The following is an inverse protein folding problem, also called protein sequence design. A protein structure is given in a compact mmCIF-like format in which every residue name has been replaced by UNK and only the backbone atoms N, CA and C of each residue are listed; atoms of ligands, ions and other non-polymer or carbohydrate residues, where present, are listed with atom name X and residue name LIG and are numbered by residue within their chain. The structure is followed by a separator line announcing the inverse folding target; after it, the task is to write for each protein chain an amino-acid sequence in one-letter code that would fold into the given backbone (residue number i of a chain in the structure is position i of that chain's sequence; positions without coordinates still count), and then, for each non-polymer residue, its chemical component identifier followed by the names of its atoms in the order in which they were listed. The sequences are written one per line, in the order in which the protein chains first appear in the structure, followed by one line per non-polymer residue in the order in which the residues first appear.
data_IF_651807886492
#
_entry.id   IF_651807886492
#
_cell.length_a   1.000
_cell.length_b   1.000
_cell.length_c   1.000
_cell.angle_alpha   90.00
_cell.angle_beta   90.00
_cell.angle_gamma   90.00
#
_symmetry.space_group_name_H-M   'P 1'
#
loop_
_entity.id
_entity.type
_entity.pdbx_description
1 polymer ?
#
# COMPACT_ATOMS: atom_id res chain seq x y z
N UNK A 1 51.58 -2.59 -42.93
CA UNK A 1 50.04 -2.63 -41.76
C UNK A 1 50.28 -1.34 -41.08
N UNK A 2 49.96 -0.41 -41.04
CA UNK A 2 50.17 0.94 -39.99
C UNK A 2 49.18 2.11 -40.26
N UNK A 3 47.66 1.72 -40.57
CA UNK A 3 47.18 3.07 -41.11
C UNK A 3 45.02 2.61 -40.60
N UNK A 4 44.95 1.47 -39.57
CA UNK A 4 43.79 1.24 -39.23
C UNK A 4 43.50 1.72 -37.61
N UNK A 5 44.65 1.90 -37.04
CA UNK A 5 45.00 1.97 -35.63
C UNK A 5 44.07 3.50 -35.31
N UNK A 6 44.34 4.20 -35.84
CA UNK A 6 43.98 5.56 -35.82
C UNK A 6 42.87 5.86 -35.56
N UNK A 7 41.92 5.19 -35.68
CA UNK A 7 40.25 4.94 -36.26
C UNK A 7 39.43 5.36 -34.82
N UNK A 8 39.66 4.40 -34.08
CA UNK A 8 39.33 4.03 -32.92
C UNK A 8 39.48 4.40 -31.83
N UNK A 9 40.86 5.62 -32.02
CA UNK A 9 40.81 6.21 -30.52
C UNK A 9 40.03 7.57 -30.33
N UNK A 10 39.22 7.77 -31.68
CA UNK A 10 38.56 9.22 -31.40
C UNK A 10 37.36 9.28 -31.23
N UNK A 11 36.77 7.84 -31.39
CA UNK A 11 34.77 7.71 -30.74
C UNK A 11 34.81 7.24 -29.35
N UNK A 12 35.59 8.13 -28.38
CA UNK A 12 35.75 8.02 -26.89
C UNK A 12 35.13 8.49 -26.11
N UNK A 13 35.00 9.75 -26.89
CA UNK A 13 35.23 11.39 -26.41
C UNK A 13 34.13 12.07 -26.07
N UNK A 14 32.55 11.53 -26.22
CA UNK A 14 31.19 11.85 -26.34
C UNK A 14 30.57 10.75 -25.43
N UNK A 15 30.47 10.70 -24.45
CA UNK A 15 29.55 10.62 -23.31
C UNK A 15 29.45 11.61 -22.35
N UNK A 16 28.23 11.79 -22.33
CA UNK A 16 27.57 12.66 -21.74
C UNK A 16 27.81 12.62 -20.30
N UNK A 17 28.42 13.79 -19.26
CA UNK A 17 28.41 13.71 -17.92
C UNK A 17 27.12 13.00 -17.77
N UNK A 18 27.01 11.92 -16.83
CA UNK A 18 26.31 11.17 -15.87
C UNK A 18 26.48 11.62 -14.54
N UNK A 19 25.35 12.81 -14.42
CA UNK A 19 25.41 13.46 -13.25
C UNK A 19 25.16 12.59 -12.18
N UNK A 20 26.22 12.59 -11.22
CA UNK A 20 25.90 11.81 -10.06
C UNK A 20 24.72 13.70 -9.41
N UNK A 21 23.14 12.80 -9.48
CA UNK A 21 22.65 13.26 -8.16
C UNK A 21 22.02 11.83 -8.03
N UNK A 22 22.31 11.30 -7.24
CA UNK A 22 22.44 11.08 -5.60
C UNK A 22 21.05 12.07 -5.27
N UNK A 23 20.20 11.84 -5.52
CA UNK A 23 19.04 13.27 -4.71
C UNK A 23 19.45 12.49 -3.10
N UNK A 24 20.44 13.12 -2.63
CA UNK A 24 20.39 13.42 -1.09
C UNK A 24 19.08 13.41 -0.95
N UNK A 25 18.98 12.48 0.15
CA UNK A 25 17.86 12.83 1.32
C UNK A 25 17.74 14.35 1.68
N UNK A 26 17.40 14.93 1.16
CA UNK A 26 16.66 16.31 1.59
C UNK A 26 15.71 16.53 2.98
N UNK A 27 16.95 16.89 4.10
CA UNK A 27 16.39 17.57 5.07
C UNK A 27 15.07 18.22 4.72
N UNK A 28 13.64 17.89 5.23
CA UNK A 28 12.72 18.36 5.12
C UNK A 28 12.26 19.26 5.80
N UNK A 29 12.30 20.64 5.36
CA UNK A 29 12.40 21.92 5.87
C UNK A 29 11.24 22.07 6.82
N UNK A 30 11.01 22.42 8.00
CA UNK A 30 9.79 22.41 8.78
C UNK A 30 9.38 23.71 8.64
N UNK A 31 10.41 24.52 7.45
CA UNK A 31 9.56 26.01 6.70
C UNK A 31 9.29 25.93 5.36
N UNK A 32 8.91 24.97 4.79
CA UNK A 32 8.68 25.10 3.33
C UNK A 32 7.21 26.13 2.94
N UNK A 33 7.87 27.47 2.50
CA UNK A 33 6.20 28.28 2.29
C UNK A 33 6.15 28.04 0.74
N UNK A 34 4.94 27.26 0.75
CA UNK A 34 3.94 26.77 -0.50
C UNK A 34 3.69 28.49 -1.28
N UNK A 35 3.43 28.53 -2.46
CA UNK A 35 2.41 29.31 -2.93
C UNK A 35 1.02 28.70 -3.28
N UNK A 36 0.34 29.82 -3.78
CA UNK A 36 -1.33 29.31 -3.36
C UNK A 36 -1.50 27.92 -4.41
N UNK A 37 -0.91 28.02 -5.39
CA UNK A 37 -1.05 26.77 -6.03
C UNK A 37 -0.55 25.57 -5.76
N UNK A 38 0.67 25.54 -5.39
CA UNK A 38 1.06 24.11 -4.53
C UNK A 38 0.48 23.98 -3.25
N UNK A 39 -0.47 25.19 -2.43
CA UNK A 39 -1.58 24.94 -1.20
C UNK A 39 -2.52 23.99 -2.14
N UNK A 40 -2.89 24.75 -3.06
CA UNK A 40 -4.37 23.73 -3.10
C UNK A 40 -3.63 22.16 -4.15
N UNK A 41 -3.00 22.33 -4.69
CA UNK A 41 -2.37 20.69 -5.04
C UNK A 41 -2.57 19.99 -4.29
N UNK A 42 -1.42 20.49 -3.15
CA UNK A 42 -1.43 19.50 -1.87
C UNK A 42 -3.00 18.96 -1.02
N UNK A 43 -3.75 20.33 -0.83
CA UNK A 43 -5.49 19.51 -0.50
C UNK A 43 -6.07 18.41 -1.13
N UNK A 44 -5.53 18.97 -2.80
CA UNK A 44 -6.58 18.08 -3.66
C UNK A 44 -5.60 16.91 -3.72
N UNK A 45 -4.32 16.74 -3.33
CA UNK A 45 -3.80 15.51 -2.70
C UNK A 45 -4.38 14.67 -1.42
N UNK A 46 -4.71 15.67 -0.44
CA UNK A 46 -5.40 14.93 0.50
C UNK A 46 -6.92 14.74 0.41
N UNK A 47 -7.64 15.28 -0.49
CA UNK A 47 -9.15 14.78 -1.16
C UNK A 47 -8.72 13.38 -1.49
N UNK A 48 -7.43 13.28 -2.60
CA UNK A 48 -7.53 12.12 -3.57
C UNK A 48 -7.44 10.90 -2.75
N UNK A 49 -6.50 11.23 -1.32
CA UNK A 49 -6.57 10.35 -0.15
C UNK A 49 -7.86 9.65 0.41
N UNK A 50 -8.48 10.51 0.64
CA UNK A 50 -10.02 10.43 1.16
C UNK A 50 -10.76 9.68 0.64
N UNK A 51 -10.48 9.69 -0.94
CA UNK A 51 -11.52 8.80 -1.96
C UNK A 51 -10.67 7.46 -2.26
N UNK A 52 -9.37 7.52 -2.03
CA UNK A 52 -8.75 6.33 -2.25
C UNK A 52 -8.86 5.45 -0.90
N UNK A 53 -9.03 5.29 0.41
CA UNK A 53 -9.32 5.11 1.45
C UNK A 53 -10.95 4.46 1.51
N UNK A 54 -12.11 5.34 1.10
CA UNK A 54 -13.30 4.78 0.73
C UNK A 54 -13.20 3.73 -0.72
N UNK A 55 -12.33 4.42 -1.46
CA UNK A 55 -12.86 3.38 -3.05
C UNK A 55 -12.31 2.12 -1.74
N UNK A 56 -11.11 1.63 -1.02
CA UNK A 56 -11.02 0.49 -0.22
C UNK A 56 -11.79 -0.07 0.43
N UNK A 57 -12.70 0.58 1.38
CA UNK A 57 -13.54 0.32 1.72
C UNK A 57 -14.77 -0.18 1.58
N UNK A 58 -15.21 0.57 -0.10
CA UNK A 58 -16.22 0.23 -0.70
C UNK A 58 -15.98 -1.29 -1.18
N UNK A 59 -15.01 -1.47 -1.63
CA UNK A 59 -14.18 -2.89 -2.31
C UNK A 59 -14.48 -4.06 -1.12
N UNK A 60 -13.98 -3.80 -0.04
CA UNK A 60 -14.30 -4.31 0.55
C UNK A 60 -15.33 -4.85 1.45
N UNK A 61 -16.48 -3.72 1.37
CA UNK A 61 -18.06 -4.18 1.64
C UNK A 61 -18.71 -4.63 0.56
N UNK A 62 -18.49 -4.34 -0.84
CA UNK A 62 -18.87 -4.74 -2.11
C UNK A 62 -18.56 -6.18 -2.12
N UNK A 63 -17.53 -6.55 -2.46
CA UNK A 63 -16.70 -7.75 -3.01
C UNK A 63 -16.68 -8.77 -2.03
N UNK A 64 -17.25 -9.77 -1.93
CA UNK A 64 -16.94 -10.91 -1.36
C UNK A 64 -15.29 -11.21 -1.35
N UNK A 65 -14.60 -10.61 -2.50
CA UNK A 65 -13.27 -11.03 -2.74
C UNK A 65 -12.67 -9.80 -4.05
N UNK A 66 -11.70 -9.95 -3.54
CA UNK A 66 -11.18 -8.76 -4.62
C UNK A 66 -11.04 -9.02 -6.06
N UNK A 67 -10.89 -8.55 -6.92
CA UNK A 67 -10.38 -9.17 -8.37
C UNK A 67 -9.28 -8.55 -9.26
N UNK A 68 -8.59 -9.03 -10.26
CA UNK A 68 -7.68 -8.63 -10.63
C UNK A 68 -7.82 -6.80 -11.10
N UNK A 69 -8.33 -6.77 -11.44
CA UNK A 69 -9.08 -5.26 -11.78
C UNK A 69 -9.21 -4.21 -10.59
N UNK A 70 -9.53 -4.34 -9.43
CA UNK A 70 -9.54 -4.25 -8.15
C UNK A 70 -7.61 -3.34 -7.98
N UNK A 71 -7.04 -4.94 -7.95
CA UNK A 71 -5.34 -4.93 -7.52
C UNK A 71 -5.05 -3.84 -8.78
N UNK A 72 -5.22 -3.63 -9.64
CA UNK A 72 -4.48 -2.72 -10.83
C UNK A 72 -5.03 -0.90 -10.69
N UNK A 73 -6.23 -0.84 -9.72
CA UNK A 73 -6.74 0.51 -9.91
C UNK A 73 -6.24 0.56 -8.29
N UNK A 74 -6.47 -0.04 -7.41
CA UNK A 74 -5.44 0.21 -6.17
C UNK A 74 -4.00 0.53 -6.19
N UNK A 75 -3.47 -0.27 -7.05
CA UNK A 75 -2.05 -0.29 -7.27
C UNK A 75 -1.76 1.11 -8.08
N UNK A 76 -2.52 1.53 -9.08
CA UNK A 76 -2.46 2.86 -9.52
C UNK A 76 -2.61 3.89 -8.88
N UNK A 77 -3.68 3.93 -8.23
CA UNK A 77 -4.36 4.95 -7.22
C UNK A 77 -3.10 5.13 -5.79
N UNK A 78 -2.78 4.07 -5.59
CA UNK A 78 -1.62 4.58 -4.47
C UNK A 78 -0.32 5.18 -5.02
N UNK A 79 0.02 4.46 -5.97
CA UNK A 79 0.90 5.20 -6.82
C UNK A 79 1.22 6.88 -6.42
N UNK A 80 -0.21 7.19 -7.26
CA UNK A 80 -0.25 8.19 -7.25
C UNK A 80 -0.56 9.30 -6.34
N UNK A 81 -1.44 8.72 -5.51
CA UNK A 81 -1.49 9.14 -4.35
C UNK A 81 0.07 9.52 -3.46
N UNK A 82 0.89 8.58 -3.50
CA UNK A 82 2.18 8.54 -2.77
C UNK A 82 3.11 9.96 -3.62
N UNK A 83 3.08 9.64 -4.92
CA UNK A 83 3.51 11.05 -5.64
C UNK A 83 3.48 11.93 -5.52
N UNK A 84 1.79 12.35 -5.20
CA UNK A 84 1.06 13.59 -4.63
C UNK A 84 2.03 14.15 -3.69
N UNK A 85 1.92 13.45 -2.36
CA UNK A 85 2.30 13.66 -1.08
C UNK A 85 3.96 13.65 -1.32
N UNK A 86 4.36 13.25 -1.28
CA UNK A 86 5.51 13.44 -2.00
C UNK A 86 6.37 14.35 -2.29
N UNK A 87 5.35 15.29 -3.38
CA UNK A 87 5.69 16.26 -3.97
C UNK A 87 5.62 17.40 -3.10
N UNK A 88 4.51 17.55 -2.56
CA UNK A 88 4.43 18.70 -1.49
C UNK A 88 4.05 18.42 0.13
N UNK A 89 5.37 17.85 0.28
CA UNK A 89 5.74 17.49 2.01
C UNK A 89 5.73 19.20 2.37
N UNK A 90 5.15 19.43 3.27
CA UNK A 90 5.28 20.92 3.43
C UNK A 90 4.60 21.95 3.72
N UNK A 91 3.64 21.36 2.59
CA UNK A 91 2.67 22.19 1.99
C UNK A 91 1.31 21.32 2.42
N UNK A 92 0.56 22.56 2.85
CA UNK A 92 -1.04 21.95 3.33
C UNK A 92 -0.79 21.58 4.70
N UNK A 93 0.48 21.20 5.82
CA UNK A 93 1.05 20.46 6.82
C UNK A 93 1.08 18.91 6.48
N UNK A 94 1.00 18.61 5.34
CA UNK A 94 1.58 17.09 4.49
C UNK A 94 3.09 16.92 4.92
N UNK A 95 2.92 15.75 6.08
CA UNK A 95 4.63 15.46 6.62
C UNK A 95 5.18 14.33 6.33
N UNK A 96 6.49 13.77 6.53
CA UNK A 96 6.82 12.67 5.64
C UNK A 96 6.15 11.47 6.80
N UNK A 97 5.55 11.75 7.95
CA UNK A 97 4.60 10.50 8.89
C UNK A 97 3.50 10.40 7.86
N UNK A 98 2.75 11.32 7.32
CA UNK A 98 1.45 10.97 6.19
C UNK A 98 2.32 10.31 5.37
N UNK A 99 3.02 10.32 4.15
CA UNK A 99 3.63 9.63 3.29
C UNK A 99 3.76 8.02 3.77
N UNK A 100 4.66 7.94 4.69
CA UNK A 100 4.92 6.56 5.68
C UNK A 100 3.85 6.12 6.02
N UNK A 101 2.50 6.83 6.51
CA UNK A 101 1.44 6.03 6.94
C UNK A 101 0.66 5.54 5.53
N UNK A 102 0.66 6.51 4.69
CA UNK A 102 -0.11 6.22 3.34
C UNK A 102 0.71 5.14 2.57
N UNK A 103 2.17 4.73 2.60
CA UNK A 103 3.02 3.54 2.34
C UNK A 103 2.62 2.36 2.57
N UNK A 104 2.22 2.32 4.00
CA UNK A 104 1.97 1.17 4.35
C UNK A 104 0.88 0.84 4.51
N UNK A 105 -0.09 1.61 4.59
CA UNK A 105 -1.86 1.35 3.76
C UNK A 105 -1.69 0.86 2.33
N UNK A 106 -0.83 1.42 1.53
CA UNK A 106 -0.78 0.96 0.02
C UNK A 106 -0.38 -0.42 0.16
N UNK A 107 1.19 -0.54 0.76
CA UNK A 107 1.43 -1.62 0.80
C UNK A 107 0.41 -3.07 1.26
N UNK A 108 -0.70 -2.53 1.80
CA UNK A 108 -1.72 -3.41 2.49
C UNK A 108 -2.74 -3.96 1.55
N UNK A 109 -3.08 -2.62 1.27
CA UNK A 109 -4.26 -2.51 -0.05
C UNK A 109 -3.79 -3.42 -0.90
N UNK A 110 -2.65 -3.20 -1.67
CA UNK A 110 -2.06 -3.61 -2.39
C UNK A 110 -1.86 -5.31 -2.59
N UNK A 111 -1.18 -5.99 -1.33
CA UNK A 111 -1.00 -6.84 -0.80
C UNK A 111 -2.66 -7.80 -0.89
N UNK A 112 -3.43 -7.37 -0.29
CA UNK A 112 -4.88 -8.20 0.00
C UNK A 112 -5.65 -8.61 -1.52
N UNK A 113 -5.79 -7.52 -2.25
CA UNK A 113 -5.79 -7.39 -4.09
C UNK A 113 -5.12 -8.24 -4.61
N UNK A 114 -3.85 -8.52 -4.08
CA UNK A 114 -2.79 -9.00 -5.51
C UNK A 114 -2.54 -10.24 -4.67
N UNK A 115 -1.11 -10.21 -3.87
CA UNK A 115 -0.57 -11.46 -3.65
C UNK A 115 -1.25 -12.65 -2.22
N UNK A 116 -2.32 -11.61 -2.03
CA UNK A 116 -3.34 -12.66 -0.90
C UNK A 116 -4.45 -12.98 -1.33
N UNK A 117 -4.84 -12.64 -2.35
CA UNK A 117 -5.97 -12.78 -3.27
C UNK A 117 -6.73 -14.36 -3.55
N UNK A 118 -5.32 -14.84 -4.03
CA UNK A 118 -5.44 -16.46 -4.12
C UNK A 118 -5.86 -17.42 -2.85
N UNK A 119 -5.76 -16.66 -1.99
CA UNK A 119 -5.77 -17.76 -0.35
C UNK A 119 -6.89 -16.54 -0.05
N UNK A 120 -7.13 -15.43 -0.16
CA UNK A 120 -8.67 -15.31 0.24
C UNK A 120 -10.07 -15.60 -0.52
N UNK A 121 -9.89 -16.28 -1.49
CA UNK A 121 -11.18 -17.06 -2.08
C UNK A 121 -11.03 -18.41 -1.91
N UNK A 122 -10.17 -18.66 -1.12
CA UNK A 122 -10.06 -20.32 -0.61
C UNK A 122 -10.46 -20.79 1.02
N UNK A 123 -10.07 -19.09 1.78
CA UNK A 123 -10.88 -18.78 2.93
C UNK A 123 -12.37 -18.76 2.83
N UNK A 124 -12.85 -17.90 1.96
CA UNK A 124 -13.98 -17.58 1.41
C UNK A 124 -15.08 -18.86 1.44
N UNK A 125 -14.34 -20.01 0.99
CA UNK A 125 -15.42 -21.28 0.74
C UNK A 125 -14.93 -21.53 2.29
N UNK A 126 -14.75 -21.70 3.07
CA UNK A 126 -14.48 -22.15 4.59
C UNK A 126 -15.48 -21.26 5.68
N UNK A 127 -15.71 -20.09 4.99
CA UNK A 127 -16.56 -19.04 5.84
C UNK A 127 -17.42 -19.83 6.72
N UNK A 128 -18.70 -20.35 6.09
CA UNK A 128 -19.47 -21.28 6.88
C UNK A 128 -19.03 -22.43 7.68
N UNK A 129 -18.05 -22.45 7.69
CA UNK A 129 -17.54 -23.65 8.42
C UNK A 129 -16.48 -23.59 9.44
N UNK A 130 -16.10 -22.11 9.53
CA UNK A 130 -14.61 -21.59 10.54
C UNK A 130 -15.39 -20.24 11.17
N UNK A 131 -15.60 -20.06 11.94
CA UNK A 131 -15.74 -19.45 12.90
C UNK A 131 -15.05 -17.75 12.79
N UNK A 132 -13.77 -18.58 12.86
CA UNK A 132 -12.32 -17.65 12.79
C UNK A 132 -12.26 -16.38 11.54
N UNK A 133 -13.16 -17.33 10.23
CA UNK A 133 -12.81 -16.84 9.05
C UNK A 133 -13.78 -15.92 8.66
N UNK A 134 -14.94 -16.70 8.93
CA UNK A 134 -16.53 -15.72 9.42
C UNK A 134 -15.95 -14.20 10.16
N UNK A 135 -15.26 -14.45 11.07
CA UNK A 135 -15.06 -13.42 11.92
C UNK A 135 -13.80 -12.37 10.98
N UNK A 136 -12.93 -12.88 10.20
CA UNK A 136 -11.99 -12.20 9.62
C UNK A 136 -12.47 -11.09 8.46
N UNK A 137 -13.67 -12.16 7.62
CA UNK A 137 -14.57 -10.83 6.71
C UNK A 137 -15.40 -10.38 7.21
N UNK A 138 -16.60 -10.66 7.96
CA UNK A 138 -17.83 -10.02 8.24
C UNK A 138 -17.54 -9.04 9.93
N UNK A 139 -16.60 -8.81 9.64
CA UNK A 139 -15.75 -8.22 11.41
C UNK A 139 -16.48 -6.99 12.00
N UNK A 140 -17.33 -6.36 10.50
CA UNK A 140 -18.32 -5.33 10.65
C UNK A 140 -19.77 -5.50 10.56
N UNK A 141 -20.64 -7.15 10.37
CA UNK A 141 -22.16 -6.94 10.55
C UNK A 141 -23.01 -6.46 11.84
N UNK A 142 -22.61 -6.70 13.11
CA UNK A 142 -23.94 -6.88 13.72
C UNK A 142 -23.34 -6.28 15.20
N UNK A 143 -22.08 -5.50 15.35
CA UNK A 143 -22.12 -4.65 17.14
C UNK A 143 -22.22 -3.03 17.00
N UNK A 144 -22.99 -2.78 17.62
CA UNK A 144 -22.78 -0.95 17.63
C UNK A 144 -21.83 -0.38 19.03
N UNK A 145 -20.85 -1.53 19.58
CA UNK A 145 -20.05 -1.33 20.28
C UNK A 145 -18.58 -2.12 20.22
N UNK A 146 -17.59 -1.65 19.22
CA UNK A 146 -16.33 -1.83 18.67
C UNK A 146 -16.74 -3.32 17.79
N UNK A 147 -17.53 -2.77 17.01
CA UNK A 147 -17.08 -4.13 15.47
C UNK A 147 -16.00 -4.06 14.92
N UNK A 148 -15.16 -5.07 14.29
CA UNK A 148 -14.53 -4.92 13.77
C UNK A 148 -13.36 -5.32 14.36
N UNK A 149 -12.96 -5.62 15.49
CA UNK A 149 -11.79 -6.38 16.62
C UNK A 149 -11.68 -7.72 17.02
N UNK A 150 -12.89 -8.29 16.68
CA UNK A 150 -13.25 -10.06 17.49
C UNK A 150 -12.24 -10.94 16.74
N UNK A 151 -11.74 -10.80 15.72
CA UNK A 151 -10.84 -11.43 14.63
C UNK A 151 -9.55 -11.25 15.26
N UNK A 152 -9.34 -10.70 16.13
CA UNK A 152 -7.45 -10.55 16.54
C UNK A 152 -7.27 -11.78 17.79
N UNK A 153 -8.95 -12.08 18.39
CA UNK A 153 -8.91 -12.88 19.50
C UNK A 153 -9.13 -14.35 19.35
N UNK A 154 -8.98 -14.49 17.61
CA UNK A 154 -8.95 -15.41 16.66
C UNK A 154 -8.00 -15.95 15.86
N UNK A 155 -6.77 -15.35 16.25
CA UNK A 155 -5.55 -15.36 15.76
C UNK A 155 -4.87 -17.10 15.24
N UNK A 156 -4.87 -17.35 16.11
CA UNK A 156 -4.39 -18.64 16.36
C UNK A 156 -5.68 -19.45 15.53
N UNK A 157 -6.41 -19.50 15.13
CA UNK A 157 -7.51 -20.09 14.15
C UNK A 157 -6.96 -19.74 13.29
N UNK A 158 -6.93 -18.64 12.38
CA UNK A 158 -7.25 -18.12 11.28
C UNK A 158 -5.58 -18.22 10.63
N UNK A 159 -4.24 -18.63 11.73
CA UNK A 159 -3.38 -19.09 11.45
C UNK A 159 -3.48 -20.12 10.64
N UNK A 160 -3.96 -21.30 11.46
CA UNK A 160 -4.33 -22.41 11.21
C UNK A 160 -4.91 -22.50 10.00
N UNK A 161 -5.98 -22.07 9.73
CA UNK A 161 -7.11 -22.09 8.41
C UNK A 161 -6.06 -21.30 7.00
N UNK A 162 -5.52 -20.58 7.24
CA UNK A 162 -4.48 -19.82 5.96
C UNK A 162 -3.59 -21.07 5.67
N UNK A 163 -2.94 -21.71 6.89
CA UNK A 163 -1.81 -22.48 6.84
C UNK A 163 -2.33 -23.88 6.09
N UNK A 164 -3.49 -24.40 6.05
CA UNK A 164 -4.33 -25.61 5.91
C UNK A 164 -4.86 -24.94 4.21
N UNK A 165 -5.12 -23.60 3.94
CA UNK A 165 -5.77 -23.73 3.27
C UNK A 165 -5.18 -23.10 1.59
N UNK A 166 -4.25 -22.56 2.18
CA UNK A 166 -3.36 -21.60 1.17
C UNK A 166 -1.42 -22.15 1.28
N UNK A 167 -1.34 -22.67 2.42
CA UNK A 167 -0.13 -23.48 3.10
C UNK A 167 0.89 -22.26 3.95
N UNK A 168 1.78 -22.77 3.95
CA UNK A 168 2.53 -22.33 5.44
C UNK A 168 3.60 -20.97 4.84
N UNK A 169 3.57 -20.64 3.65
CA UNK A 169 3.92 -19.35 3.07
C UNK A 169 3.05 -18.13 3.27
N UNK A 170 2.27 -18.26 3.10
CA UNK A 170 0.88 -17.18 3.21
C UNK A 170 0.57 -16.87 4.05
N UNK A 171 0.95 -17.20 5.38
CA UNK A 171 0.91 -16.81 6.85
C UNK A 171 1.80 -15.71 6.73
N UNK A 172 3.14 -16.55 6.69
CA UNK A 172 4.26 -15.45 7.05
C UNK A 172 4.03 -14.28 6.20
N UNK A 173 3.39 -14.13 4.71
CA UNK A 173 3.48 -12.90 3.71
C UNK A 173 2.55 -12.14 4.90
N UNK A 174 0.88 -12.74 5.24
CA UNK A 174 -0.10 -12.30 5.85
C UNK A 174 0.65 -11.55 7.13
N UNK A 175 1.23 -11.51 8.14
CA UNK A 175 1.34 -12.03 9.27
C UNK A 175 1.82 -10.36 9.44
N UNK A 176 2.58 -10.01 8.88
CA UNK A 176 2.58 -8.23 8.86
C UNK A 176 1.69 -7.39 9.12
N UNK A 177 0.62 -7.78 8.06
CA UNK A 177 -0.30 -6.62 7.43
C UNK A 177 -1.86 -7.37 9.27
N UNK A 178 -1.46 -8.44 9.34
CA UNK A 178 -1.83 -8.45 11.13
C UNK A 178 -2.10 -7.49 12.06
N UNK A 179 -0.91 -7.54 12.00
CA UNK A 179 -0.21 -6.17 13.02
C UNK A 179 -0.84 -4.30 12.31
N UNK A 180 -0.82 -4.46 11.28
CA UNK A 180 -1.14 -3.28 10.27
C UNK A 180 -2.89 -3.02 10.48
N UNK A 181 -3.56 -3.87 10.13
CA UNK A 181 -5.69 -4.34 10.35
C UNK A 181 -5.30 -3.82 12.07
N UNK A 182 -5.12 -4.40 12.59
CA UNK A 182 -5.25 -3.83 14.22
C UNK A 182 -4.75 -2.56 14.70
N UNK A 183 -3.27 -2.02 14.00
CA UNK A 183 -3.41 -0.87 14.29
C UNK A 183 -4.19 0.15 13.55
N UNK A 184 -4.74 0.21 12.39
CA UNK A 184 -5.80 1.09 11.34
C UNK A 184 -6.61 1.01 12.26
N UNK A 185 -7.81 -0.21 12.23
CA UNK A 185 -8.55 -0.41 13.27
C UNK A 185 -8.76 -0.36 14.53
N UNK A 186 -7.92 0.11 15.02
CA UNK A 186 -7.89 0.59 16.63
C UNK A 186 -8.52 -0.21 17.23
N UNK A 187 -8.21 -1.47 16.83
CA UNK A 187 -7.84 -2.52 17.70
C UNK A 187 -6.90 -2.75 18.49
N UNK A 188 -7.38 -2.65 20.06
CA UNK A 188 -6.26 -2.88 20.94
C UNK A 188 -6.48 -4.58 21.71
#
# INVERSE_FOLDING_TARGET
MLRVTLFYLLMFSISPVFGFLEESEGVIPKDRTCDPEEERAAQSCKNGLTVLSATFESIQGQHESFTASDHIGINQNCKTALTCLKTYIGCSDITQADVDTITEKCNYMTYLTGGFYACSQKLKERKDTSPCVMNFFDADKDSQEKPGCEWINHRACLKWTIRDACGRSYWKQYKPYWHLKSSFMKCE
#
